data_IF_718879375853
#
_entry.id   IF_718879375853
#
_cell.length_a   1.000
_cell.length_b   1.000
_cell.length_c   1.000
_cell.angle_alpha   90.00
_cell.angle_beta   90.00
_cell.angle_gamma   90.00
#
_symmetry.space_group_name_H-M   'P 1'
#
loop_
_entity.id
_entity.type
_entity.pdbx_description
1 polymer ?
#
# COMPACT_ATOMS: atom_id res chain seq x y z
N UNK A 1 -4.85 -46.43 -39.72
CA UNK A 1 -5.94 -44.85 -40.00
C UNK A 1 -7.08 -45.23 -38.79
N UNK A 2 -6.80 -44.41 -37.50
CA UNK A 2 -7.66 -43.79 -36.60
C UNK A 2 -7.11 -42.77 -35.73
N UNK A 3 -7.79 -41.49 -36.41
CA UNK A 3 -7.44 -40.14 -36.40
C UNK A 3 -8.58 -40.29 -34.42
N UNK A 4 -7.54 -39.45 -33.99
CA UNK A 4 -7.72 -38.80 -32.61
C UNK A 4 -8.50 -37.81 -32.64
N UNK A 5 -9.79 -37.18 -32.17
CA UNK A 5 -10.06 -35.89 -32.69
C UNK A 5 -9.12 -35.01 -31.52
N UNK A 6 -8.69 -33.92 -32.08
CA UNK A 6 -8.03 -32.29 -31.67
C UNK A 6 -9.01 -31.92 -30.70
N UNK A 7 -8.21 -31.78 -29.53
CA UNK A 7 -9.50 -31.26 -28.58
C UNK A 7 -8.68 -29.64 -28.67
N UNK A 8 -9.91 -29.11 -29.60
CA UNK A 8 -10.17 -27.53 -29.54
C UNK A 8 -9.83 -26.71 -28.39
N UNK A 9 -8.56 -26.22 -28.04
CA UNK A 9 -8.65 -25.72 -27.10
C UNK A 9 -9.02 -24.16 -27.48
N UNK A 10 -10.46 -24.05 -27.17
CA UNK A 10 -11.43 -22.49 -26.84
C UNK A 10 -10.17 -21.61 -26.11
N UNK A 11 -9.77 -21.00 -27.24
CA UNK A 11 -8.81 -19.35 -26.80
C UNK A 11 -9.51 -18.45 -26.01
N UNK A 12 -9.72 -19.41 -24.80
CA UNK A 12 -10.81 -18.18 -23.97
C UNK A 12 -9.64 -16.56 -23.71
N UNK A 13 -10.01 -15.84 -24.35
CA UNK A 13 -9.54 -14.38 -24.11
C UNK A 13 -9.42 -14.21 -22.42
N UNK A 14 -8.15 -14.31 -22.16
CA UNK A 14 -8.21 -14.51 -20.65
C UNK A 14 -7.89 -13.16 -20.67
N UNK A 15 -9.01 -12.41 -20.29
CA UNK A 15 -9.35 -10.78 -19.78
C UNK A 15 -7.85 -10.67 -18.84
N UNK A 16 -7.29 -9.53 -18.63
CA UNK A 16 -6.22 -9.83 -17.75
C UNK A 16 -6.47 -9.30 -16.55
N UNK A 17 -6.21 -10.14 -15.59
CA UNK A 17 -6.91 -10.55 -14.18
C UNK A 17 -6.43 -8.84 -13.76
N UNK A 18 -7.24 -8.16 -13.60
CA UNK A 18 -7.44 -7.12 -13.12
C UNK A 18 -7.49 -7.34 -11.33
N UNK A 19 -6.41 -7.50 -10.55
CA UNK A 19 -5.82 -7.16 -9.49
C UNK A 19 -6.51 -6.26 -9.09
N UNK A 20 -8.08 -5.62 -8.44
CA UNK A 20 -8.20 -5.13 -8.08
C UNK A 20 -7.02 -4.51 -6.91
N UNK A 21 -6.73 -3.71 -6.58
CA UNK A 21 -6.09 -3.43 -5.24
C UNK A 21 -6.67 -3.73 -4.07
N UNK A 22 -6.79 -4.46 -2.82
CA UNK A 22 -7.37 -4.26 -1.45
C UNK A 22 -8.31 -3.24 -1.72
N UNK A 23 -9.29 -2.84 -1.34
CA UNK A 23 -9.95 -1.69 -1.12
C UNK A 23 -9.08 -1.36 0.37
N UNK A 24 -8.71 -0.55 0.48
CA UNK A 24 -7.76 -0.12 1.91
C UNK A 24 -8.95 0.33 3.01
N UNK A 25 -9.16 0.18 4.24
CA UNK A 25 -10.11 0.19 5.17
C UNK A 25 -9.10 1.09 5.53
N UNK A 26 -10.30 2.33 5.66
CA UNK A 26 -9.68 3.90 6.17
C UNK A 26 -9.95 3.79 7.58
N UNK A 27 -8.93 3.98 8.04
CA UNK A 27 -9.16 4.33 9.46
C UNK A 27 -8.65 5.62 10.22
N UNK A 28 -9.35 6.08 11.24
CA UNK A 28 -9.06 7.21 11.72
C UNK A 28 -7.67 7.00 12.92
N UNK A 29 -7.04 8.02 12.69
CA UNK A 29 -5.44 8.13 13.35
C UNK A 29 -6.01 9.25 14.27
N UNK A 30 -5.69 9.41 15.93
CA UNK A 30 -6.14 10.88 16.23
C UNK A 30 -3.91 10.82 16.91
N UNK A 31 -3.66 11.85 16.72
CA UNK A 31 -2.10 12.48 16.63
C UNK A 31 -2.40 13.16 17.86
N UNK A 32 -1.01 13.75 18.51
CA UNK A 32 -0.87 14.65 19.67
C UNK A 32 -0.32 16.09 18.97
N UNK A 33 -0.62 17.06 19.05
CA UNK A 33 -1.01 18.30 18.21
C UNK A 33 0.38 18.52 18.04
N UNK A 34 1.41 18.64 18.77
CA UNK A 34 2.57 18.66 18.67
C UNK A 34 3.03 17.75 17.58
N UNK A 35 2.65 16.42 17.04
CA UNK A 35 2.66 15.99 15.70
C UNK A 35 2.32 16.46 14.65
N UNK A 36 1.42 16.38 14.92
CA UNK A 36 0.31 17.26 13.95
C UNK A 36 1.20 18.58 13.78
N UNK A 37 1.38 19.91 14.30
CA UNK A 37 2.34 20.94 13.92
C UNK A 37 3.64 20.56 13.27
N UNK A 38 4.55 19.30 13.66
CA UNK A 38 5.60 19.07 13.10
C UNK A 38 4.77 18.23 11.82
N UNK A 39 4.05 17.39 11.43
CA UNK A 39 3.46 16.78 9.87
C UNK A 39 3.12 18.11 9.37
N UNK A 40 2.67 19.43 9.75
CA UNK A 40 2.33 20.19 8.84
C UNK A 40 3.75 21.27 8.05
N UNK A 41 4.87 21.29 8.99
CA UNK A 41 5.83 21.89 8.95
C UNK A 41 6.58 21.13 7.82
N UNK A 42 6.54 20.12 7.82
CA UNK A 42 6.92 18.80 6.86
C UNK A 42 6.50 19.22 5.65
N UNK A 43 5.14 19.02 5.23
CA UNK A 43 4.28 19.44 4.41
C UNK A 43 4.70 20.25 3.28
N UNK A 44 4.65 21.72 4.22
CA UNK A 44 5.12 22.94 3.91
C UNK A 44 6.76 23.35 3.34
N UNK A 45 7.47 22.30 3.90
CA UNK A 45 8.77 22.32 3.68
C UNK A 45 9.59 21.52 2.23
N UNK A 46 8.01 20.04 2.10
CA UNK A 46 8.29 19.31 0.91
C UNK A 46 7.89 20.01 -0.13
N UNK A 47 6.79 20.53 0.07
CA UNK A 47 5.80 21.76 -1.03
C UNK A 47 7.30 22.80 -1.48
N UNK A 48 7.88 23.52 -0.79
CA UNK A 48 8.41 24.42 -0.73
C UNK A 48 9.98 24.03 -1.81
N UNK A 49 10.32 22.96 -1.61
CA UNK A 49 11.88 22.27 -2.07
C UNK A 49 10.89 21.54 -3.40
N UNK A 50 9.89 20.65 -3.25
CA UNK A 50 10.10 19.97 -4.52
C UNK A 50 8.69 20.34 -5.58
N UNK A 51 8.11 21.45 -5.14
CA UNK A 51 6.80 21.98 -6.02
C UNK A 51 5.99 21.25 -6.34
N UNK A 52 5.62 20.26 -4.86
CA UNK A 52 4.40 19.30 -5.35
C UNK A 52 3.85 18.96 -3.51
N UNK A 53 2.89 19.03 -3.49
CA UNK A 53 2.41 18.34 -2.89
C UNK A 53 2.31 17.01 -2.31
N UNK A 54 2.78 16.71 -1.11
CA UNK A 54 2.65 14.99 -0.90
C UNK A 54 1.20 15.22 0.78
N UNK A 55 0.25 14.54 0.03
CA UNK A 55 -0.77 14.16 1.42
C UNK A 55 -0.42 13.54 2.74
N UNK A 56 -1.05 14.17 3.26
CA UNK A 56 -0.53 13.82 5.17
C UNK A 56 -1.10 12.37 5.36
N UNK A 57 -2.15 11.72 4.52
CA UNK A 57 -2.18 10.41 4.94
C UNK A 57 -1.51 9.28 4.34
N UNK A 58 -0.20 9.71 3.33
CA UNK A 58 0.88 9.00 2.86
C UNK A 58 1.60 8.82 3.72
N UNK A 59 2.25 10.21 4.67
CA UNK A 59 3.21 10.53 5.38
C UNK A 59 3.13 9.53 6.53
N UNK A 60 2.01 9.73 7.37
CA UNK A 60 1.76 9.02 8.31
C UNK A 60 1.53 7.43 7.91
N UNK A 61 1.19 7.01 6.58
CA UNK A 61 1.00 5.73 6.59
C UNK A 61 2.41 5.32 6.21
N UNK A 62 3.29 5.83 5.66
CA UNK A 62 4.74 5.71 5.70
C UNK A 62 5.46 5.47 7.16
N UNK A 63 5.22 6.31 7.41
CA UNK A 63 6.20 6.83 9.40
C UNK A 63 5.67 5.41 10.08
N UNK A 64 4.37 4.72 9.88
CA UNK A 64 3.48 3.90 10.81
C UNK A 64 4.59 2.39 10.05
N UNK A 65 4.56 2.52 8.61
CA UNK A 65 5.15 1.51 8.44
C UNK A 65 6.49 1.58 8.64
N UNK A 66 7.42 2.23 8.44
CA UNK A 66 8.52 2.24 9.19
C UNK A 66 8.97 1.99 10.75
N UNK A 67 7.88 2.62 10.92
CA UNK A 67 7.46 2.06 12.79
C UNK A 67 7.68 0.35 12.99
N UNK A 68 6.58 0.02 12.44
CA UNK A 68 6.19 -1.09 12.04
C UNK A 68 7.30 -2.31 11.99
N UNK A 69 8.28 -1.95 10.73
CA UNK A 69 8.83 -2.97 9.72
C UNK A 69 10.54 -2.58 11.01
N UNK A 70 10.49 -2.05 11.95
CA UNK A 70 11.45 -1.43 12.45
C UNK A 70 11.74 -2.29 14.08
N UNK A 71 9.78 -2.45 14.48
CA UNK A 71 9.61 -3.36 15.67
C UNK A 71 9.86 -4.71 15.62
N UNK A 72 10.91 -5.48 16.51
CA UNK A 72 11.53 -6.71 16.24
C UNK A 72 10.51 -7.49 17.51
N UNK A 73 9.71 -6.91 18.18
CA UNK A 73 8.18 -8.12 18.72
C UNK A 73 7.41 -8.34 18.18
N UNK A 74 7.03 -6.75 17.14
CA UNK A 74 5.55 -6.89 15.96
C UNK A 74 6.50 -7.50 15.16
N UNK A 75 7.48 -8.46 14.15
CA UNK A 75 8.07 -8.53 13.50
C UNK A 75 7.81 -10.30 13.56
N UNK A 76 8.41 -10.18 14.76
CA UNK A 76 8.47 -11.69 15.43
C UNK A 76 6.96 -12.46 15.65
N UNK A 77 5.87 -11.54 16.21
CA UNK A 77 4.58 -11.97 16.42
C UNK A 77 4.17 -12.40 14.81
N UNK A 78 4.53 -11.41 14.18
CA UNK A 78 4.08 -11.69 12.72
C UNK A 78 4.65 -12.76 11.61
N UNK A 79 5.70 -13.23 11.83
CA UNK A 79 6.30 -14.01 11.58
C UNK A 79 5.88 -15.77 12.11
N UNK A 80 5.15 -15.96 13.45
CA UNK A 80 4.19 -16.99 13.93
C UNK A 80 3.19 -17.20 13.50
N UNK A 81 2.23 -16.27 12.51
CA UNK A 81 0.79 -16.29 12.29
C UNK A 81 0.72 -16.17 10.87
#
# INVERSE_FOLDING_TARGET
MADKPARNSSARLLLPIVKREPEKTKRPVSLSQDVDADLLAYQLAYRDMNGAEVSRDFIIEHVLAQHLKRDKAFQAWKATR
#
